data_IF_841133169080
#
_entry.id   IF_841133169080
#
_cell.length_a   1.000
_cell.length_b   1.000
_cell.length_c   1.000
_cell.angle_alpha   90.00
_cell.angle_beta   90.00
_cell.angle_gamma   90.00
#
_symmetry.space_group_name_H-M   'P 1'
#
loop_
_entity.id
_entity.type
_entity.pdbx_description
1 polymer ?
#
# COMPACT_ATOMS: atom_id res chain seq x y z
N UNK A 1 -8.06 -10.32 14.92
CA UNK A 1 -8.30 -9.60 14.75
C UNK A 1 -8.70 -9.73 13.22
N UNK A 2 -9.51 -9.07 12.80
CA UNK A 2 -10.26 -9.26 11.48
C UNK A 2 -9.70 -9.10 10.56
N UNK A 3 -9.16 -10.21 9.15
CA UNK A 3 -8.20 -10.18 8.16
C UNK A 3 -8.64 -8.64 7.21
N UNK A 4 -9.42 -8.15 7.13
CA UNK A 4 -9.24 -6.56 6.08
C UNK A 4 -8.67 -5.76 7.86
N UNK A 5 -8.18 -5.75 9.17
CA UNK A 5 -7.37 -4.91 9.45
C UNK A 5 -6.52 -5.36 9.49
N UNK A 6 -6.08 -6.84 9.68
CA UNK A 6 -4.24 -7.53 9.10
C UNK A 6 -4.00 -6.76 7.72
N UNK A 7 -4.53 -6.37 6.81
CA UNK A 7 -4.43 -6.20 5.73
C UNK A 7 -4.33 -4.33 5.06
N UNK A 8 -5.45 -3.98 6.21
CA UNK A 8 -5.28 -2.01 6.38
C UNK A 8 -3.73 -1.59 7.26
N UNK A 9 -3.54 -2.61 8.25
CA UNK A 9 -1.73 -2.12 9.35
C UNK A 9 -0.66 -2.56 7.86
N UNK A 10 -0.82 -4.21 7.39
CA UNK A 10 -0.22 -4.32 6.40
C UNK A 10 0.53 -2.92 5.41
N UNK A 11 -0.80 -2.37 4.80
CA UNK A 11 -0.96 -1.44 3.43
C UNK A 11 0.21 -0.15 4.44
N UNK A 12 -0.80 -0.05 5.70
CA UNK A 12 0.03 1.39 6.60
C UNK A 12 1.49 1.06 6.44
N UNK A 13 1.73 0.17 7.18
CA UNK A 13 3.21 -0.21 7.38
C UNK A 13 3.95 0.10 6.29
N UNK A 14 3.77 -0.40 4.88
CA UNK A 14 4.13 -0.52 3.49
C UNK A 14 4.40 1.17 2.82
N UNK A 15 2.96 1.96 2.96
CA UNK A 15 3.40 3.39 3.22
C UNK A 15 4.09 4.09 3.55
N UNK A 16 4.15 3.75 5.19
CA UNK A 16 5.00 5.04 5.78
C UNK A 16 6.43 4.47 5.95
N UNK A 17 6.59 3.06 5.23
CA UNK A 17 7.82 2.47 4.70
C UNK A 17 8.64 3.17 3.46
N UNK A 18 7.78 3.27 2.61
CA UNK A 18 8.00 4.07 1.40
C UNK A 18 8.20 5.31 1.12
N UNK A 19 7.25 6.14 2.22
CA UNK A 19 7.26 7.43 2.86
C UNK A 19 8.78 7.60 3.21
N UNK A 20 8.97 6.60 4.17
CA UNK A 20 11.03 6.86 4.78
C UNK A 20 11.68 6.56 3.33
N UNK A 21 11.46 5.64 2.95
CA UNK A 21 12.50 5.63 1.72
C UNK A 21 12.41 6.68 0.93
N UNK A 22 11.80 7.41 0.14
CA UNK A 22 11.71 8.29 -0.86
C UNK A 22 11.76 9.76 0.15
N UNK A 23 11.98 9.91 1.19
CA UNK A 23 12.36 11.10 1.82
C UNK A 23 13.93 10.95 2.43
N UNK A 24 15.05 9.40 2.56
CA UNK A 24 16.22 9.66 2.55
C UNK A 24 16.83 10.01 1.20
N UNK A 25 15.85 9.20 -0.03
CA UNK A 25 16.67 9.11 -0.94
C UNK A 25 16.52 10.40 -1.94
N UNK A 26 15.57 10.83 -1.20
CA UNK A 26 15.52 12.73 -2.04
C UNK A 26 16.36 13.37 -0.97
N UNK A 27 16.66 13.44 0.49
CA UNK A 27 17.66 14.22 1.48
C UNK A 27 19.11 13.72 0.60
N UNK A 28 19.60 12.44 0.50
CA UNK A 28 20.80 11.68 0.08
C UNK A 28 20.85 12.52 -1.82
N UNK A 29 19.80 12.33 -2.75
CA UNK A 29 19.72 13.42 -4.28
C UNK A 29 20.50 15.25 -4.11
N UNK A 30 19.55 15.53 -3.00
CA UNK A 30 19.41 16.78 -2.48
C UNK A 30 20.76 17.25 -1.55
N UNK A 31 21.54 16.51 -1.31
CA UNK A 31 22.49 16.79 -0.73
C UNK A 31 24.04 16.62 -1.96
N UNK A 32 23.45 16.22 -3.03
CA UNK A 32 24.69 15.53 -4.08
C UNK A 32 24.83 17.01 -4.61
N UNK A 33 26.16 17.72 -5.22
CA UNK A 33 26.57 18.79 -5.31
C UNK A 33 26.16 19.10 -6.89
N UNK A 34 25.81 17.91 -7.77
CA UNK A 34 25.96 17.90 -9.21
C UNK A 34 24.20 18.08 -9.67
N UNK A 35 23.45 17.39 -8.57
CA UNK A 35 21.91 16.97 -9.36
C UNK A 35 21.03 17.71 -9.05
N UNK A 36 20.33 18.22 -10.13
CA UNK A 36 19.40 18.96 -10.60
C UNK A 36 17.78 18.86 -9.48
N UNK A 37 17.79 20.31 -9.30
CA UNK A 37 16.39 20.05 -8.02
C UNK A 37 14.89 19.24 -9.49
N UNK A 38 14.90 19.45 -10.44
CA UNK A 38 14.14 18.57 -11.49
C UNK A 38 14.30 17.27 -11.52
N UNK A 39 15.64 16.95 -11.34
CA UNK A 39 15.41 15.40 -11.25
C UNK A 39 14.94 14.73 -9.63
N UNK A 40 14.58 15.38 -8.62
CA UNK A 40 13.46 15.06 -7.65
C UNK A 40 12.18 14.53 -7.94
N UNK A 41 12.01 15.39 -9.13
CA UNK A 41 10.40 15.54 -9.06
C UNK A 41 10.08 13.77 -9.81
N UNK A 42 10.80 12.70 -10.41
CA UNK A 42 10.08 11.62 -10.60
C UNK A 42 10.40 10.90 -9.53
N UNK A 43 11.14 10.66 -8.69
CA UNK A 43 11.41 9.59 -7.63
C UNK A 43 10.08 10.40 -6.34
N UNK A 44 9.71 11.69 -6.59
CA UNK A 44 8.62 11.78 -5.83
C UNK A 44 7.17 11.28 -6.06
N UNK A 45 7.22 11.76 -7.53
CA UNK A 45 6.19 11.06 -8.54
C UNK A 45 6.04 9.66 -8.20
N UNK A 46 6.58 8.81 -8.53
CA UNK A 46 6.58 7.56 -8.78
C UNK A 46 6.25 6.85 -7.13
N UNK A 47 7.04 7.27 -6.24
CA UNK A 47 6.82 7.02 -4.68
C UNK A 47 5.23 7.50 -4.54
N UNK A 48 5.33 8.59 -4.64
CA UNK A 48 3.79 9.48 -4.18
C UNK A 48 2.54 8.43 -4.58
N UNK A 49 2.68 7.80 -6.00
CA UNK A 49 1.52 7.06 -6.55
C UNK A 49 1.50 5.82 -5.59
N UNK A 50 2.55 5.35 -5.38
CA UNK A 50 2.84 3.80 -4.29
C UNK A 50 2.32 4.08 -3.35
N UNK A 51 2.89 5.24 -2.22
CA UNK A 51 2.14 5.37 -1.28
C UNK A 51 1.00 5.93 -1.38
N UNK A 52 0.43 6.29 -2.26
CA UNK A 52 -1.19 6.64 -2.74
C UNK A 52 -1.65 5.28 -2.33
N UNK A 53 -1.32 4.93 -3.57
CA UNK A 53 -2.27 3.45 -3.27
C UNK A 53 -2.14 2.35 -2.50
N UNK A 54 -1.13 2.47 -1.39
CA UNK A 54 -1.05 1.56 -0.16
C UNK A 54 -1.84 2.42 0.71
N UNK A 55 -1.79 3.99 0.96
CA UNK A 55 -2.83 4.36 2.39
C UNK A 55 -4.13 4.45 1.72
N UNK A 56 -4.72 4.82 0.04
CA UNK A 56 -5.63 4.81 0.12
C UNK A 56 -6.65 3.18 0.64
N UNK A 57 -6.11 1.84 -0.16
CA UNK A 57 -6.28 1.46 0.03
C UNK A 57 -6.22 0.56 1.37
N UNK A 58 -5.32 1.17 2.27
CA UNK A 58 -5.29 0.70 3.92
C UNK A 58 -6.84 1.55 4.79
N UNK A 59 -6.93 2.67 4.65
CA UNK A 59 -7.96 3.26 4.83
C UNK A 59 -9.58 2.56 3.87
N UNK A 60 -9.86 1.82 3.06
CA UNK A 60 -10.80 1.25 2.39
C UNK A 60 -10.34 -0.08 2.98
N UNK A 61 -10.03 -1.01 2.83
CA UNK A 61 -9.44 -2.31 3.90
C UNK A 61 -10.31 -2.16 5.85
N UNK A 62 -9.84 -1.09 6.18
CA UNK A 62 -10.20 -0.69 7.37
C UNK A 62 -11.58 -0.67 7.86
N UNK A 63 -12.20 -0.10 6.63
CA UNK A 63 -14.07 0.10 6.11
C UNK A 63 -14.25 -1.45 5.48
N UNK A 64 -13.48 -2.37 5.41
CA UNK A 64 -13.96 -3.67 4.84
C UNK A 64 -14.67 -3.48 3.89
N UNK A 65 -14.25 -2.76 2.57
CA UNK A 65 -14.98 -2.43 1.40
C UNK A 65 -14.80 -3.48 0.16
N UNK A 66 -15.39 -3.93 -0.50
CA UNK A 66 -15.08 -4.53 -1.40
C UNK A 66 -13.83 -4.23 -2.53
N UNK A 67 -13.65 -3.04 -3.12
CA UNK A 67 -12.85 -2.33 -3.70
C UNK A 67 -11.69 -2.41 -3.40
N UNK A 68 -11.73 -2.37 -1.68
CA UNK A 68 -10.04 -2.42 -1.27
C UNK A 68 -9.66 -3.71 -1.02
N UNK A 69 -10.41 -4.91 -1.37
CA UNK A 69 -10.07 -6.87 -1.20
C UNK A 69 -9.59 -6.39 -2.52
N UNK A 70 -10.37 -6.29 -3.42
CA UNK A 70 -9.55 -6.30 -4.88
C UNK A 70 -8.19 -5.47 -5.64
N UNK A 71 -8.08 -3.94 -4.78
CA UNK A 71 -6.89 -3.45 -4.73
C UNK A 71 -5.71 -4.42 -4.28
N UNK A 72 -5.73 -4.36 -2.53
CA UNK A 72 -4.90 -5.65 -1.90
C UNK A 72 -4.45 -6.83 -3.15
N UNK A 73 -5.56 -7.33 -3.57
CA UNK A 73 -5.28 -8.62 -4.29
C UNK A 73 -3.92 -8.76 -5.60
N UNK A 74 -4.60 -7.31 -6.53
CA UNK A 74 -3.73 -6.55 -7.51
C UNK A 74 -2.16 -6.34 -7.00
N UNK A 75 -2.30 -5.66 -5.84
CA UNK A 75 -1.26 -5.06 -5.20
C UNK A 75 -0.27 -6.23 -4.80
N UNK A 76 -0.68 -6.99 -4.06
CA UNK A 76 -0.07 -8.43 -3.25
C UNK A 76 -0.21 -9.27 -5.03
N UNK A 77 -0.10 -9.14 -5.90
CA UNK A 77 -0.04 -10.20 -6.99
C UNK A 77 1.58 -8.94 -8.14
N UNK A 78 1.57 -7.79 -7.87
CA UNK A 78 2.58 -7.35 -8.05
C UNK A 78 3.90 -7.14 -7.15
N UNK A 79 3.21 -7.54 -6.05
CA UNK A 79 4.32 -7.05 -4.76
C UNK A 79 5.03 -8.60 -5.00
N UNK A 80 4.45 -10.11 -5.45
CA UNK A 80 5.13 -11.30 -5.36
C UNK A 80 6.44 -11.52 -6.62
N UNK A 81 6.49 -10.39 -7.44
CA UNK A 81 7.36 -9.69 -8.19
C UNK A 81 8.78 -9.21 -7.28
N UNK A 82 8.71 -8.63 -6.18
CA UNK A 82 9.82 -8.27 -5.70
C UNK A 82 10.27 -8.99 -4.42
N UNK A 83 11.25 -9.98 -5.21
CA UNK A 83 11.64 -11.55 -4.44
C UNK A 83 13.08 -10.74 -3.65
N UNK A 84 13.03 -11.05 -2.08
CA UNK A 84 12.04 -12.21 -1.42
C UNK A 84 11.33 -11.30 -0.53
N UNK A 85 11.46 -9.96 -0.30
CA UNK A 85 10.60 -9.37 0.81
C UNK A 85 9.31 -8.84 0.14
N UNK A 86 8.80 -8.91 -0.86
CA UNK A 86 7.90 -7.96 -1.74
C UNK A 86 7.30 -9.60 -1.79
N UNK A 87 7.63 -10.46 -2.14
CA UNK A 87 7.03 -12.38 -2.33
C UNK A 87 6.01 -12.35 -1.20
N UNK A 88 6.94 -12.65 0.53
CA UNK A 88 6.34 -12.63 1.24
C UNK A 88 4.90 -11.94 1.97
N UNK A 89 5.54 -10.39 1.94
CA UNK A 89 4.65 -9.48 1.78
C UNK A 89 3.20 -9.94 0.94
N UNK A 90 3.41 -9.81 -0.36
CA UNK A 90 2.39 -10.49 -1.43
C UNK A 90 1.34 -11.71 -0.86
N UNK A 91 2.18 -12.50 -0.32
CA UNK A 91 1.98 -14.24 -0.12
C UNK A 91 1.00 -13.86 1.36
N UNK A 92 1.47 -12.96 1.88
CA UNK A 92 0.53 -12.62 3.62
C UNK A 92 -0.77 -11.97 3.11
N UNK A 93 -0.55 -10.57 2.56
CA UNK A 93 -2.01 -10.10 1.87
C UNK A 93 -2.65 -10.90 1.29
N UNK A 94 -2.12 -12.05 0.10
CA UNK A 94 -3.12 -12.47 -0.39
C UNK A 94 -3.90 -13.46 0.56
N UNK A 95 -3.32 -13.98 1.29
CA UNK A 95 -3.30 -15.54 2.29
C UNK A 95 -4.82 -14.27 3.26
N UNK A 96 -4.80 -12.77 3.39
CA UNK A 96 -5.83 -11.99 4.09
C UNK A 96 -6.82 -11.48 3.06
N UNK A 97 -6.49 -11.81 1.90
CA UNK A 97 -7.55 -11.78 0.77
C UNK A 97 -8.45 -12.30 0.56
N UNK A 98 -8.20 -13.72 0.51
CA UNK A 98 -8.62 -15.12 -0.18
C UNK A 98 -10.06 -15.20 -0.33
N UNK A 99 -10.34 -14.86 0.94
CA UNK A 99 -12.11 -15.06 1.34
C UNK A 99 -12.49 -13.50 1.34
N UNK A 100 -14.01 -13.22 1.06
CA UNK A 100 -14.54 -11.99 1.53
C UNK A 100 -14.56 -11.54 2.93
N UNK A 101 -14.20 -9.96 2.92
CA UNK A 101 -14.57 -9.33 4.44
C UNK A 101 -15.96 -9.44 4.42
N UNK A 102 -16.26 -9.50 5.92
CA UNK A 102 -17.31 -9.32 6.61
C UNK A 102 -17.88 -7.87 6.08
N UNK A 103 -18.76 -7.39 5.78
CA UNK A 103 -19.42 -5.57 5.61
C UNK A 103 -19.76 -5.62 7.00
N UNK A 104 -19.34 -4.27 7.48
CA UNK A 104 -20.25 -3.50 8.74
C UNK A 104 -21.93 -3.77 8.42
N UNK A 105 -22.58 -4.53 9.11
CA UNK A 105 -23.68 -4.62 8.95
C UNK A 105 -24.95 -3.18 8.84
N UNK A 106 -24.43 -2.48 8.62
CA UNK A 106 -25.22 -1.01 7.72
C UNK A 106 -25.74 -0.78 6.95
N UNK A 107 -25.93 -2.43 5.91
CA UNK A 107 -26.64 -1.33 4.73
C UNK A 107 -27.85 -2.53 4.36
N UNK A 108 -28.31 -3.56 5.81
CA UNK A 108 -28.99 -4.35 5.57
C UNK A 108 -30.69 -3.22 5.97
N UNK A 109 -30.66 -2.24 6.10
CA UNK A 109 -31.98 -1.41 6.65
C UNK A 109 -32.37 -0.44 5.67
N UNK A 110 -31.98 -0.18 4.46
CA UNK A 110 -32.34 0.43 3.51
C UNK A 110 -32.38 0.25 2.17
N UNK A 111 -33.54 -1.00 1.80
CA UNK A 111 -33.86 -1.63 0.82
C UNK A 111 -35.30 -1.80 0.72
#
# INVERSE_FOLDING_TARGET
MERNIKVARAHRAIGVLYICVVTLLVAAMALTPDVKVTSLIFPIIVFGVVIAAHLVTARGARQSKPWARTASIVISVLLLLGFPVGTLIGIYLLANTWKPWSQPAARAVVA
#
